data_IF_291840019291
#
_entry.id   IF_291840019291
#
_cell.length_a   1.000
_cell.length_b   1.000
_cell.length_c   1.000
_cell.angle_alpha   90.00
_cell.angle_beta   90.00
_cell.angle_gamma   90.00
#
_symmetry.space_group_name_H-M   'P 1'
#
loop_
_entity.id
_entity.type
_entity.pdbx_description
1 polymer ?
#
# COMPACT_ATOMS: atom_id res chain seq x y z
N UNK A 1 17.64 1.09 27.37
CA UNK A 1 17.02 0.30 26.32
C UNK A 1 15.53 0.48 26.03
N UNK A 2 15.43 1.64 27.14
CA UNK A 2 13.19 1.71 26.72
C UNK A 2 13.06 2.26 25.48
N UNK A 3 14.11 2.99 24.70
CA UNK A 3 14.28 3.50 23.79
C UNK A 3 14.11 2.84 21.84
N UNK A 4 14.51 1.79 22.52
CA UNK A 4 15.01 0.79 21.38
C UNK A 4 13.96 -0.07 20.97
N UNK A 5 13.10 -0.74 22.34
CA UNK A 5 11.89 -1.34 22.22
C UNK A 5 10.71 -0.54 21.83
N UNK A 6 10.49 0.98 22.10
CA UNK A 6 9.85 1.85 21.60
C UNK A 6 9.61 1.97 20.03
N UNK A 7 10.75 2.28 19.53
CA UNK A 7 10.85 2.08 18.45
C UNK A 7 10.92 0.89 17.42
N UNK A 8 11.20 -0.12 18.23
CA UNK A 8 10.67 -1.10 17.40
C UNK A 8 9.01 -1.51 17.63
N UNK A 9 8.88 -1.79 18.47
CA UNK A 9 7.09 -1.36 18.62
C UNK A 9 6.17 -1.03 17.98
N UNK A 10 6.93 0.59 17.52
CA UNK A 10 6.60 1.69 16.57
C UNK A 10 7.10 1.36 14.80
N UNK A 11 7.95 0.87 14.70
CA UNK A 11 7.93 0.13 13.60
C UNK A 11 7.32 -1.11 12.83
N UNK A 12 6.96 -2.03 14.16
CA UNK A 12 6.00 -3.03 14.27
C UNK A 12 4.65 -2.49 14.35
N UNK A 13 4.25 -1.80 14.83
CA UNK A 13 2.83 -1.23 15.27
C UNK A 13 2.67 -0.06 13.99
N UNK A 14 3.52 0.28 13.54
CA UNK A 14 3.80 1.10 11.92
C UNK A 14 3.33 0.14 10.75
N UNK A 15 3.56 -1.17 11.01
CA UNK A 15 3.19 -2.74 9.62
C UNK A 15 3.41 -1.52 8.46
N UNK A 16 4.37 -1.27 8.24
CA UNK A 16 4.60 -0.51 6.95
C UNK A 16 4.88 -1.55 5.88
N UNK A 17 3.72 -2.52 5.67
CA UNK A 17 4.00 -3.60 4.58
C UNK A 17 4.39 -2.71 3.35
N UNK A 18 5.71 -2.66 2.86
CA UNK A 18 5.97 -2.51 2.04
C UNK A 18 5.55 -2.82 0.59
N UNK A 19 5.39 -3.92 0.70
CA UNK A 19 4.14 -4.37 -0.55
C UNK A 19 2.97 -3.96 -0.86
N UNK A 20 2.34 -3.81 0.17
CA UNK A 20 1.04 -2.83 0.81
C UNK A 20 1.26 -1.49 0.09
N UNK A 21 2.31 -0.85 0.15
CA UNK A 21 2.63 0.39 -0.32
C UNK A 21 2.67 0.64 -1.55
N UNK A 22 3.84 -0.44 -1.98
CA UNK A 22 3.80 -0.16 -3.73
C UNK A 22 2.99 -0.78 -4.28
N UNK A 23 2.25 -1.60 -4.24
CA UNK A 23 0.80 -1.84 -5.12
C UNK A 23 -0.01 -1.31 -5.24
N UNK A 24 0.01 -0.16 -3.54
CA UNK A 24 -1.04 0.83 -3.67
C UNK A 24 -0.42 2.10 -4.50
N UNK A 25 0.47 2.28 -4.97
CA UNK A 25 0.97 3.55 -5.32
C UNK A 25 1.19 2.93 -7.01
N UNK A 26 1.29 1.69 -7.56
CA UNK A 26 1.48 1.15 -8.64
C UNK A 26 -0.18 1.74 -9.32
N UNK A 27 -1.06 1.08 -8.41
CA UNK A 27 -2.28 1.40 -8.56
C UNK A 27 -3.17 2.76 -9.09
N UNK A 28 -2.48 3.74 -7.93
CA UNK A 28 -2.49 4.98 -8.35
C UNK A 28 -1.77 5.67 -9.21
N UNK A 29 -0.66 5.50 -10.04
CA UNK A 29 -0.07 5.18 -11.39
C UNK A 29 -1.16 5.02 -12.16
N UNK A 30 -1.66 3.84 -12.53
CA UNK A 30 -2.48 3.24 -13.11
C UNK A 30 -3.78 4.04 -13.35
N UNK A 31 -4.04 4.25 -12.70
CA UNK A 31 -5.71 5.13 -12.23
C UNK A 31 -5.42 6.20 -13.18
N UNK A 32 -4.23 7.33 -12.96
CA UNK A 32 -3.95 8.74 -13.17
C UNK A 32 -3.70 8.52 -14.86
N UNK A 33 -3.09 7.54 -15.31
CA UNK A 33 -2.87 7.56 -16.94
C UNK A 33 -4.05 6.96 -16.96
N UNK A 34 -4.80 6.27 -16.55
CA UNK A 34 -6.32 6.00 -17.41
C UNK A 34 -7.61 6.99 -16.98
N UNK A 35 -6.93 8.28 -16.43
CA UNK A 35 -8.26 9.11 -15.67
C UNK A 35 -8.94 8.18 -15.09
N UNK A 36 -9.13 7.13 -14.68
CA UNK A 36 -9.84 6.60 -13.53
C UNK A 36 -9.56 6.94 -12.15
N UNK A 37 -10.39 7.10 -11.64
CA UNK A 37 -10.59 7.54 -10.16
C UNK A 37 -9.61 7.13 -8.96
N UNK A 38 -9.19 7.47 -8.57
CA UNK A 38 -7.81 7.06 -7.06
C UNK A 38 -8.01 6.38 -6.58
N UNK A 39 -7.94 5.14 -6.10
CA UNK A 39 -8.32 3.96 -5.50
C UNK A 39 -8.04 4.43 -3.93
N UNK A 40 -8.33 4.15 -3.03
CA UNK A 40 -8.28 4.07 -1.21
C UNK A 40 -7.24 3.32 -0.99
N UNK A 41 -6.47 3.18 0.43
CA UNK A 41 -5.25 2.69 0.27
C UNK A 41 -5.64 1.58 1.26
N UNK A 42 -5.46 0.55 0.55
CA UNK A 42 -5.54 -0.87 1.11
C UNK A 42 -5.14 -1.44 2.49
N UNK A 43 -5.87 -1.68 3.36
CA UNK A 43 -5.20 -2.07 4.88
C UNK A 43 -3.99 -3.41 4.95
N UNK A 44 -4.38 -4.76 3.80
CA UNK A 44 -3.46 -5.77 3.86
C UNK A 44 -3.12 -6.06 2.39
N UNK A 45 -2.64 -6.96 2.36
CA UNK A 45 -1.74 -7.17 0.78
C UNK A 45 -2.55 -8.07 -0.78
N UNK A 46 -3.55 -8.23 0.28
CA UNK A 46 -4.55 -9.32 -1.06
C UNK A 46 -5.66 -8.18 -1.57
N UNK A 47 -6.16 -7.06 -0.98
CA UNK A 47 -6.42 -5.99 -0.90
C UNK A 47 -5.82 -5.02 -2.33
N UNK A 48 -4.49 -5.08 -2.07
CA UNK A 48 -3.88 -4.13 -2.71
C UNK A 48 -3.70 -4.57 -3.64
N UNK A 49 -2.92 -6.22 -3.83
CA UNK A 49 -2.97 -6.76 -5.47
C UNK A 49 -4.63 -6.73 -6.20
N UNK A 50 -5.76 -6.93 -5.74
CA UNK A 50 -7.11 -6.60 -6.53
C UNK A 50 -7.01 -5.80 -6.74
N UNK A 51 -6.82 -4.51 -6.15
CA UNK A 51 -6.88 -3.11 -6.57
C UNK A 51 -5.58 -3.01 -7.49
N UNK A 52 -4.73 -3.53 -7.40
CA UNK A 52 -3.66 -3.54 -8.63
C UNK A 52 -4.17 -3.99 -10.09
N UNK A 53 -4.96 -5.21 -9.87
CA UNK A 53 -5.39 -6.18 -10.82
C UNK A 53 -6.52 -5.13 -11.92
N UNK A 54 -7.54 -4.19 -10.79
CA UNK A 54 -8.40 -3.72 -11.21
C UNK A 54 -7.99 -2.53 -11.92
N UNK A 55 -6.62 -1.79 -11.72
CA UNK A 55 -6.15 -0.84 -12.57
C UNK A 55 -5.13 -1.27 -13.57
N UNK A 56 -4.36 -2.41 -13.52
CA UNK A 56 -3.86 -2.93 -14.70
C UNK A 56 -4.68 -2.42 -15.77
N UNK A 57 -3.64 -1.83 -17.28
CA UNK A 57 -4.65 -1.42 -18.73
C UNK A 57 -4.12 -3.24 -19.25
N UNK A 58 -5.42 -3.01 -19.97
CA UNK A 58 -5.99 -4.44 -20.72
C UNK A 58 -4.63 -4.76 -22.03
#
# INVERSE_FOLDING_TARGET
MKNLEQRIARLEAQKLNPLVDYFHASACMFAQEQGKPEPERPDDIAKALEQLANYLPD
#
